data_IF_654966506690
#
_entry.id   IF_654966506690
#
_cell.length_a   1.000
_cell.length_b   1.000
_cell.length_c   1.000
_cell.angle_alpha   90.00
_cell.angle_beta   90.00
_cell.angle_gamma   90.00
#
_symmetry.space_group_name_H-M   'P 1'
#
loop_
_entity.id
_entity.type
_entity.pdbx_description
1 polymer ?
#
# COMPACT_ATOMS: atom_id res chain seq x y z
N UNK A 1 10.54 -12.49 -9.89
CA UNK A 1 9.70 -11.45 -9.00
C UNK A 1 9.57 -11.94 -7.24
N UNK A 2 8.98 -13.67 -7.73
CA UNK A 2 8.59 -14.13 -6.11
C UNK A 2 9.86 -13.93 -4.89
N UNK A 3 11.16 -13.59 -5.55
CA UNK A 3 12.15 -14.27 -4.60
C UNK A 3 12.35 -12.55 -4.15
N UNK A 4 12.26 -11.72 -4.92
CA UNK A 4 12.11 -10.31 -4.33
C UNK A 4 11.30 -9.78 -3.48
N UNK A 5 9.94 -10.21 -3.63
CA UNK A 5 9.06 -10.03 -2.99
C UNK A 5 9.01 -10.41 -1.56
N UNK A 6 9.99 -11.94 -1.77
CA UNK A 6 9.65 -12.85 -0.58
C UNK A 6 11.20 -12.20 0.20
N UNK A 7 12.07 -12.00 -0.40
CA UNK A 7 13.13 -11.21 0.97
C UNK A 7 12.66 -10.10 1.20
N UNK A 8 12.18 -8.99 0.48
CA UNK A 8 11.70 -7.69 1.03
C UNK A 8 10.33 -7.89 2.57
N UNK A 9 9.51 -9.23 2.05
CA UNK A 9 9.05 -9.69 2.79
C UNK A 9 9.42 -9.78 4.42
N UNK A 10 10.78 -11.15 4.00
CA UNK A 10 11.04 -11.66 5.48
C UNK A 10 12.06 -10.21 5.79
N UNK A 11 13.21 -9.15 5.34
CA UNK A 11 13.66 -8.67 6.18
C UNK A 11 12.37 -7.53 6.87
N UNK A 12 11.49 -7.18 5.89
CA UNK A 12 10.04 -6.39 6.87
C UNK A 12 9.90 -6.91 8.17
N UNK A 13 9.78 -8.43 8.46
CA UNK A 13 9.27 -8.83 9.56
C UNK A 13 10.59 -8.83 10.39
N UNK A 14 11.61 -9.05 9.87
CA UNK A 14 13.33 -9.20 11.01
C UNK A 14 13.00 -7.75 11.30
N UNK A 15 13.00 -6.65 10.36
CA UNK A 15 13.77 -5.43 10.97
C UNK A 15 12.06 -4.59 12.06
N UNK A 16 11.03 -5.13 11.61
CA UNK A 16 9.68 -4.76 12.73
C UNK A 16 9.83 -5.51 13.90
N UNK A 17 10.30 -7.10 14.03
CA UNK A 17 10.79 -7.53 15.31
C UNK A 17 12.27 -7.09 16.15
N UNK A 18 12.93 -6.32 15.21
CA UNK A 18 13.63 -5.62 15.85
C UNK A 18 13.23 -4.55 16.65
N UNK A 19 12.97 -3.66 15.77
CA UNK A 19 12.53 -2.08 15.97
C UNK A 19 11.23 -2.54 17.68
N UNK A 20 10.00 -3.23 17.40
CA UNK A 20 9.43 -3.79 19.15
C UNK A 20 10.35 -4.48 20.04
N UNK A 21 11.21 -5.31 20.00
CA UNK A 21 12.39 -5.74 20.93
C UNK A 21 13.30 -5.27 21.59
N UNK A 22 13.87 -4.23 20.95
CA UNK A 22 15.12 -3.32 21.17
C UNK A 22 14.28 -1.89 21.53
N UNK A 23 13.11 -1.52 21.32
CA UNK A 23 12.39 -0.23 21.59
C UNK A 23 12.64 0.98 20.98
N UNK A 24 13.04 0.55 19.84
CA UNK A 24 13.99 1.67 19.18
C UNK A 24 13.28 2.53 19.12
N UNK A 25 13.59 4.00 20.18
CA UNK A 25 13.29 5.55 19.80
C UNK A 25 13.44 6.02 18.57
N UNK A 26 12.50 7.05 17.84
CA UNK A 26 12.67 7.54 17.07
C UNK A 26 13.22 8.57 17.23
N UNK A 27 13.74 9.23 16.32
CA UNK A 27 14.78 10.28 16.42
C UNK A 27 14.85 11.49 17.88
N UNK A 28 13.02 11.41 17.87
CA UNK A 28 12.58 12.35 18.70
C UNK A 28 11.88 11.52 20.34
N UNK A 29 12.49 10.45 20.52
CA UNK A 29 12.39 9.91 21.92
C UNK A 29 11.15 8.95 21.92
N UNK A 30 10.26 9.46 21.37
CA UNK A 30 9.03 8.51 20.87
C UNK A 30 9.06 7.15 20.85
N UNK A 31 8.37 5.63 21.74
CA UNK A 31 8.32 4.56 20.87
C UNK A 31 7.68 4.11 20.08
N UNK A 32 8.17 3.93 19.11
CA UNK A 32 8.06 3.52 17.38
C UNK A 32 6.59 2.38 17.99
N UNK A 33 4.83 3.04 17.90
CA UNK A 33 3.89 2.14 18.15
C UNK A 33 3.18 2.15 16.72
N UNK A 34 3.52 0.83 16.50
CA UNK A 34 2.90 0.57 15.08
C UNK A 34 1.24 0.15 15.71
N UNK A 35 0.81 1.03 15.04
CA UNK A 35 -0.78 0.97 15.05
C UNK A 35 -1.24 -0.26 14.57
N UNK A 36 -2.57 -1.17 15.29
CA UNK A 36 -2.70 -2.44 14.67
C UNK A 36 -3.95 -2.05 13.99
N UNK A 37 -4.11 -2.77 12.55
CA UNK A 37 -4.75 -2.34 11.81
C UNK A 37 -6.56 -3.10 12.12
N UNK A 38 -7.23 -2.59 11.91
CA UNK A 38 -8.92 -2.45 12.47
C UNK A 38 -8.99 -3.92 11.23
N UNK A 39 -9.95 -4.61 12.36
CA UNK A 39 -9.97 -6.12 12.09
C UNK A 39 -11.52 -5.76 10.76
N UNK A 40 -11.37 -5.46 9.53
CA UNK A 40 -12.87 -5.28 8.79
C UNK A 40 -12.08 -6.46 7.92
N UNK A 41 -12.95 -7.41 7.85
CA UNK A 41 -12.74 -9.06 6.70
C UNK A 41 -13.42 -8.03 5.88
N UNK A 42 -14.95 -7.79 5.51
CA UNK A 42 -16.02 -7.35 4.71
C UNK A 42 -14.73 -6.39 3.31
N UNK A 43 -14.23 -5.30 4.36
CA UNK A 43 -13.62 -4.16 3.56
C UNK A 43 -12.35 -4.52 2.80
N UNK A 44 -11.42 -5.63 3.27
CA UNK A 44 -10.51 -5.93 2.67
C UNK A 44 -10.74 -6.60 1.77
N UNK A 45 -11.57 -7.52 1.54
CA UNK A 45 -11.99 -8.57 0.60
C UNK A 45 -12.17 -8.10 -0.53
N UNK A 46 -13.27 -6.99 -0.14
CA UNK A 46 -14.02 -5.90 -0.88
C UNK A 46 -13.19 -5.35 -2.31
N UNK A 47 -12.10 -3.99 -1.11
CA UNK A 47 -11.61 -3.35 -2.02
C UNK A 47 -10.11 -4.35 -2.50
N UNK A 48 -9.66 -5.25 -2.00
CA UNK A 48 -8.18 -6.55 -2.27
C UNK A 48 -9.02 -6.69 -3.56
N UNK A 49 -10.06 -7.27 -3.65
CA UNK A 49 -10.73 -8.01 -5.19
C UNK A 49 -10.81 -6.99 -6.13
N UNK A 50 -11.14 -5.74 -5.51
CA UNK A 50 -11.57 -4.33 -6.75
C UNK A 50 -9.49 -3.67 -6.99
N UNK A 51 -8.69 -3.66 -6.31
CA UNK A 51 -7.45 -3.38 -6.37
C UNK A 51 -6.77 -4.51 -7.35
N UNK A 52 -6.82 -5.79 -6.62
CA UNK A 52 -6.22 -7.02 -7.98
C UNK A 52 -7.02 -6.59 -9.07
N UNK A 53 -8.65 -6.48 -9.65
CA UNK A 53 -8.59 -6.42 -10.83
C UNK A 53 -8.19 -5.42 -11.73
N UNK A 54 -8.24 -3.96 -11.29
CA UNK A 54 -7.69 -2.69 -11.32
C UNK A 54 -6.32 -2.88 -11.85
N UNK A 55 -5.24 -3.83 -11.04
CA UNK A 55 -3.86 -3.79 -11.37
C UNK A 55 -3.78 -4.93 -12.63
N UNK A 56 -4.51 -5.93 -12.59
CA UNK A 56 -4.57 -6.75 -13.75
C UNK A 56 -4.86 -6.11 -15.21
N UNK A 57 -5.92 -4.72 -14.94
CA UNK A 57 -6.57 -4.43 -16.37
C UNK A 57 -4.84 -3.19 -16.56
N UNK A 58 -4.76 -2.75 -15.51
CA UNK A 58 -4.18 -1.32 -15.77
C UNK A 58 -2.13 -2.05 -16.29
N UNK A 59 -2.24 -3.45 -15.91
CA UNK A 59 -0.43 -4.09 -16.46
C UNK A 59 0.78 -3.33 -15.33
N UNK A 60 -0.23 -2.68 -14.22
CA UNK A 60 1.05 -1.79 -13.50
C UNK A 60 0.92 -2.09 -12.01
N UNK A 61 2.04 -1.81 -11.40
CA UNK A 61 1.56 -1.38 -9.57
C UNK A 61 1.50 -0.59 -9.38
N UNK A 62 1.15 0.09 -8.22
CA UNK A 62 1.46 1.31 -7.40
C UNK A 62 2.74 1.80 -7.94
N UNK A 63 3.80 0.40 -6.91
CA UNK A 63 5.73 0.99 -7.23
C UNK A 63 5.39 1.25 -8.96
N UNK A 64 5.67 0.63 -9.80
CA UNK A 64 5.94 1.26 -11.35
C UNK A 64 6.02 2.28 -11.77
N UNK A 65 4.34 2.29 -11.21
CA UNK A 65 3.39 3.80 -12.23
C UNK A 65 4.46 4.95 -11.66
N UNK A 66 5.19 5.16 -10.88
CA UNK A 66 5.67 6.23 -10.63
C UNK A 66 7.21 6.15 -10.96
N UNK A 67 8.08 4.52 -11.45
CA UNK A 67 9.43 4.86 -11.94
C UNK A 67 8.81 4.84 -13.81
N UNK A 68 7.76 4.42 -13.94
CA UNK A 68 7.84 4.17 -15.56
C UNK A 68 7.51 5.78 -15.43
N UNK A 69 6.47 6.39 -14.97
CA UNK A 69 6.42 7.84 -15.00
C UNK A 69 7.61 8.74 -14.89
N UNK A 70 8.71 8.55 -13.89
CA UNK A 70 9.97 9.44 -13.74
C UNK A 70 10.52 8.78 -15.63
N UNK A 71 10.21 7.56 -15.98
CA UNK A 71 10.74 7.09 -17.40
C UNK A 71 10.58 7.84 -18.88
N UNK A 72 9.52 8.10 -18.59
CA UNK A 72 9.00 9.36 -19.27
C UNK A 72 7.56 8.40 -20.54
N UNK A 73 7.11 7.37 -19.21
CA UNK A 73 6.08 7.00 -20.12
C UNK A 73 4.85 7.84 -19.82
N UNK A 74 4.16 8.23 -21.20
CA UNK A 74 2.96 9.10 -21.18
C UNK A 74 1.90 8.29 -20.80
N UNK A 75 1.54 7.57 -21.39
CA UNK A 75 0.17 6.41 -20.67
C UNK A 75 0.12 6.38 -19.52
N UNK A 76 1.19 5.99 -18.79
CA UNK A 76 1.30 5.76 -17.31
C UNK A 76 0.77 6.93 -16.58
N UNK A 77 0.53 8.01 -16.92
CA UNK A 77 0.00 9.19 -16.12
C UNK A 77 -1.41 9.49 -16.23
N UNK A 78 -1.94 8.66 -16.90
CA UNK A 78 -3.31 8.51 -17.02
C UNK A 78 -4.08 7.82 -16.01
N UNK A 79 -3.28 6.22 -15.87
CA UNK A 79 -3.40 5.51 -14.94
C UNK A 79 -3.35 5.95 -13.31
N UNK A 80 -2.07 7.07 -13.68
CA UNK A 80 -1.47 7.41 -12.04
C UNK A 80 -2.52 7.93 -11.46
N UNK A 81 -3.34 9.43 -12.29
CA UNK A 81 -4.40 10.42 -12.22
C UNK A 81 -5.65 9.54 -11.55
N UNK A 82 -6.01 8.43 -12.61
CA UNK A 82 -7.21 7.77 -12.74
C UNK A 82 -7.10 6.92 -10.78
N UNK A 83 -5.93 6.56 -10.52
CA UNK A 83 -5.52 5.56 -9.37
C UNK A 83 -5.80 6.97 -7.93
N UNK A 84 -5.33 7.65 -8.15
CA UNK A 84 -4.97 9.07 -7.49
C UNK A 84 -7.04 9.92 -7.26
N UNK A 85 -7.68 9.44 -8.42
CA UNK A 85 -8.97 10.15 -8.13
C UNK A 85 -9.99 8.80 -7.43
N UNK A 86 -9.42 7.69 -7.89
CA UNK A 86 -10.28 6.59 -7.28
C UNK A 86 -9.73 6.38 -5.79
N UNK A 87 -8.94 6.54 -5.43
CA UNK A 87 -8.26 6.64 -4.24
C UNK A 87 -9.34 8.00 -3.41
N UNK A 88 -9.26 8.89 -4.11
CA UNK A 88 -9.71 9.87 -3.24
C UNK A 88 -11.34 10.17 -3.07
N UNK A 89 -11.97 9.31 -3.90
CA UNK A 89 -13.47 9.26 -4.18
C UNK A 89 -13.49 7.88 -3.13
N UNK A 90 -12.99 7.13 -3.17
CA UNK A 90 -12.98 6.08 -2.19
C UNK A 90 -12.62 6.99 -0.54
N UNK A 91 -12.10 7.61 0.10
CA UNK A 91 -11.91 8.08 0.94
C UNK A 91 -13.11 8.82 1.55
N UNK A 92 -13.89 9.63 0.32
CA UNK A 92 -15.34 10.45 0.90
C UNK A 92 -16.57 9.35 0.88
N UNK A 93 -15.89 8.55 0.20
CA UNK A 93 -17.28 7.15 0.41
C UNK A 93 -17.21 6.21 1.39
N UNK A 94 -15.87 5.99 2.65
CA UNK A 94 -15.16 5.11 3.33
C UNK A 94 -16.54 5.82 4.19
N UNK A 95 -16.79 6.93 4.84
CA UNK A 95 -17.57 7.18 6.22
C UNK A 95 -18.57 7.04 6.09
N UNK A 96 -19.29 6.58 4.50
CA UNK A 96 -20.63 6.27 4.24
C UNK A 96 -20.95 4.71 3.75
N UNK A 97 -19.81 4.03 4.45
CA UNK A 97 -19.83 2.79 3.73
C UNK A 97 -19.89 1.75 5.08
N UNK A 98 -21.18 1.08 5.14
CA UNK A 98 -20.94 0.06 6.32
C UNK A 98 -19.73 -0.82 7.39
N UNK A 99 -19.46 -0.20 8.02
CA UNK A 99 -18.21 -1.04 8.05
C UNK A 99 -18.24 -2.72 8.53
#
# INVERSE_FOLDING_TARGET
MYGIIGTALVFGIIFVQLIKRFNIKTFSGEPIRIADKDKSVSRYLIGGIIFGLGWALAGACPGPIFVLVGAGYVPILVVLISAVLGTFIYGLLKDKLPH
#
